data_IF_489881945002
#
_entry.id   IF_489881945002
#
_cell.length_a   1.000
_cell.length_b   1.000
_cell.length_c   1.000
_cell.angle_alpha   90.00
_cell.angle_beta   90.00
_cell.angle_gamma   90.00
#
_symmetry.space_group_name_H-M   'P 1'
#
loop_
_entity.id
_entity.type
_entity.pdbx_description
1 polymer ?
#
# COMPACT_ATOMS: atom_id res chain seq x y z
N UNK A 1 -0.73 41.19 -82.56
CA UNK A 1 -0.58 41.40 -83.99
C UNK A 1 0.33 39.73 -84.01
N UNK A 2 -0.21 39.31 -84.86
CA UNK A 2 0.74 37.75 -85.41
C UNK A 2 1.28 36.92 -84.97
N UNK A 3 0.96 35.81 -84.19
CA UNK A 3 0.32 34.22 -85.26
C UNK A 3 1.66 33.41 -85.44
N UNK A 4 1.49 31.79 -85.52
CA UNK A 4 1.74 30.69 -85.58
C UNK A 4 3.12 30.64 -85.05
N UNK A 5 2.94 29.19 -84.75
CA UNK A 5 3.40 27.64 -85.11
C UNK A 5 4.62 27.21 -86.20
N UNK A 6 5.51 26.51 -85.59
CA UNK A 6 5.71 24.81 -86.46
C UNK A 6 6.41 24.33 -86.08
N UNK A 7 6.58 23.11 -85.96
CA UNK A 7 7.03 22.07 -85.82
C UNK A 7 8.35 21.95 -86.80
N UNK A 8 9.54 20.82 -86.13
CA UNK A 8 9.47 19.59 -87.22
C UNK A 8 10.73 18.96 -86.76
N UNK A 9 10.75 17.18 -86.62
CA UNK A 9 12.24 16.75 -86.18
C UNK A 9 12.78 16.17 -87.50
N UNK A 10 13.37 15.86 -87.35
CA UNK A 10 13.63 14.18 -87.08
C UNK A 10 14.90 13.57 -87.12
N UNK A 11 14.98 12.56 -86.25
CA UNK A 11 15.63 10.74 -86.47
C UNK A 11 17.02 11.02 -86.23
N UNK A 12 17.96 10.43 -85.48
CA UNK A 12 18.23 8.84 -85.45
C UNK A 12 19.46 8.32 -84.23
N UNK A 13 18.70 6.99 -84.01
CA UNK A 13 19.59 6.25 -83.16
C UNK A 13 20.70 6.05 -82.34
N UNK A 14 21.21 5.84 -81.04
CA UNK A 14 21.77 4.71 -80.63
C UNK A 14 21.12 4.37 -79.16
N UNK A 15 21.48 3.05 -79.33
CA UNK A 15 21.56 2.07 -77.65
C UNK A 15 21.65 2.14 -76.67
N UNK A 16 20.77 2.06 -75.34
CA UNK A 16 20.86 0.91 -74.88
C UNK A 16 19.28 0.89 -74.30
N UNK A 17 19.24 -0.51 -73.71
CA UNK A 17 17.65 -1.03 -73.39
C UNK A 17 18.27 -0.94 -71.64
N UNK A 18 16.98 0.22 -71.27
CA UNK A 18 16.79 0.02 -69.52
C UNK A 18 15.60 -1.46 -69.58
N UNK A 19 16.29 -2.14 -68.36
CA UNK A 19 15.16 -2.96 -67.99
C UNK A 19 14.43 -2.87 -66.79
N UNK A 20 13.29 -2.63 -67.20
CA UNK A 20 12.04 -2.47 -65.86
C UNK A 20 12.26 -3.71 -65.13
N UNK A 21 11.90 -2.66 -63.43
CA UNK A 21 11.61 -3.85 -62.78
C UNK A 21 10.74 -4.77 -62.65
N UNK A 22 10.27 -5.79 -61.74
CA UNK A 22 9.77 -5.51 -60.90
C UNK A 22 10.74 -6.35 -59.48
N UNK A 23 11.02 -5.40 -58.19
CA UNK A 23 11.77 -5.75 -57.18
C UNK A 23 10.25 -6.20 -56.04
N UNK A 24 10.33 -7.01 -55.80
CA UNK A 24 9.57 -7.91 -54.61
C UNK A 24 8.13 -6.70 -53.87
N UNK A 25 7.10 -7.55 -54.34
CA UNK A 25 6.17 -7.58 -52.82
C UNK A 25 6.87 -8.29 -51.67
N UNK A 26 7.10 -7.48 -50.83
CA UNK A 26 7.09 -7.65 -49.26
C UNK A 26 6.74 -6.59 -48.44
N UNK A 27 5.59 -5.75 -48.79
CA UNK A 27 5.37 -4.74 -47.35
C UNK A 27 3.80 -5.10 -47.03
N UNK A 28 3.93 -6.39 -46.49
CA UNK A 28 2.73 -6.75 -45.61
C UNK A 28 3.07 -7.51 -44.47
N UNK A 29 2.69 -7.18 -43.32
CA UNK A 29 2.82 -8.34 -41.95
C UNK A 29 3.98 -7.95 -41.28
N UNK A 30 4.73 -6.61 -41.40
CA UNK A 30 5.86 -6.22 -40.03
C UNK A 30 5.56 -5.10 -39.68
N UNK A 31 4.70 -4.88 -39.01
CA UNK A 31 4.65 -3.86 -37.45
C UNK A 31 3.80 -4.25 -36.46
N UNK A 32 3.32 -4.99 -36.31
CA UNK A 32 2.63 -5.57 -34.86
C UNK A 32 2.51 -6.96 -34.26
N UNK A 33 3.83 -7.33 -34.18
CA UNK A 33 4.32 -8.26 -33.41
C UNK A 33 5.33 -8.30 -32.83
N UNK A 34 5.94 -6.51 -32.57
CA UNK A 34 7.15 -5.93 -32.02
C UNK A 34 6.50 -4.84 -30.61
N UNK A 35 4.95 -4.93 -30.79
CA UNK A 35 4.44 -4.39 -29.86
C UNK A 35 3.92 -4.83 -28.69
N UNK A 36 3.49 -6.43 -28.75
CA UNK A 36 3.23 -7.09 -28.03
C UNK A 36 4.11 -7.75 -26.29
N UNK A 37 5.78 -7.84 -26.77
CA UNK A 37 6.88 -8.29 -25.93
C UNK A 37 6.99 -6.98 -24.85
N UNK A 38 6.71 -5.98 -25.71
CA UNK A 38 7.04 -4.48 -24.36
C UNK A 38 6.41 -4.43 -23.58
N UNK A 39 4.89 -4.46 -23.81
CA UNK A 39 3.72 -4.37 -22.74
C UNK A 39 3.86 -5.55 -21.40
N UNK A 40 4.61 -6.36 -21.61
CA UNK A 40 5.25 -7.12 -20.39
C UNK A 40 6.70 -7.15 -19.83
N UNK A 41 7.20 -6.09 -19.97
CA UNK A 41 8.34 -5.66 -19.29
C UNK A 41 8.51 -4.49 -18.35
N UNK A 42 7.01 -4.41 -17.81
CA UNK A 42 6.85 -3.04 -17.31
C UNK A 42 6.17 -3.48 -15.52
N UNK A 43 6.34 -4.71 -14.93
CA UNK A 43 5.46 -5.03 -14.26
C UNK A 43 5.80 -4.25 -12.58
N UNK A 44 5.24 -3.25 -12.00
CA UNK A 44 4.13 -2.96 -10.61
C UNK A 44 5.47 -2.56 -9.77
N UNK A 45 5.26 -1.34 -9.72
CA UNK A 45 5.86 -0.65 -8.59
C UNK A 45 4.69 -0.15 -7.55
N UNK A 46 4.41 -0.64 -6.16
CA UNK A 46 3.86 -0.66 -4.82
C UNK A 46 4.28 0.01 -3.67
N UNK A 47 3.32 0.71 -3.06
CA UNK A 47 3.85 1.48 -1.83
C UNK A 47 2.65 1.69 -0.72
N UNK A 48 2.63 2.03 0.26
CA UNK A 48 2.33 1.91 1.86
C UNK A 48 2.28 0.49 2.03
N UNK A 49 2.29 -0.39 3.15
CA UNK A 49 3.37 -0.81 3.85
C UNK A 49 3.19 -2.24 2.95
N UNK A 50 4.25 -2.99 2.29
CA UNK A 50 4.36 -3.46 1.03
C UNK A 50 3.53 -4.88 1.42
N UNK A 51 2.75 -5.23 0.42
CA UNK A 51 1.79 -6.01 0.61
C UNK A 51 1.96 -7.34 1.47
N UNK A 52 3.09 -7.91 1.57
CA UNK A 52 3.83 -8.92 2.46
C UNK A 52 3.06 -8.61 4.01
N UNK A 53 3.90 -7.33 4.35
CA UNK A 53 3.88 -7.11 5.73
C UNK A 53 2.25 -6.90 6.63
N UNK A 54 1.57 -6.39 5.32
CA UNK A 54 0.06 -6.28 6.01
C UNK A 54 -0.59 -8.20 5.72
N UNK A 55 -0.24 -9.05 4.80
CA UNK A 55 -0.80 -10.28 4.73
C UNK A 55 -0.33 -10.86 6.30
N UNK A 56 0.62 -10.67 6.19
CA UNK A 56 1.58 -11.78 7.84
C UNK A 56 0.74 -11.05 9.26
N UNK A 57 1.07 -9.78 9.04
CA UNK A 57 0.40 -9.12 10.01
C UNK A 57 -0.97 -9.56 10.49
N UNK A 58 -1.96 -9.42 9.52
CA UNK A 58 -3.24 -9.92 9.45
C UNK A 58 -3.56 -11.53 9.68
N UNK A 59 -2.65 -11.95 9.07
CA UNK A 59 -2.85 -13.42 9.19
C UNK A 59 -2.20 -14.28 10.57
N UNK A 60 -1.22 -13.53 11.53
CA UNK A 60 -1.09 -13.70 12.56
C UNK A 60 -1.72 -13.47 13.50
N UNK A 61 -2.59 -12.23 13.37
CA UNK A 61 -3.17 -11.59 14.35
C UNK A 61 -4.47 -12.47 14.78
N UNK A 62 -4.93 -13.23 13.73
CA UNK A 62 -6.07 -14.71 13.56
C UNK A 62 -5.78 -15.46 14.83
N UNK A 63 -4.48 -15.77 15.07
CA UNK A 63 -3.80 -16.69 15.80
C UNK A 63 -3.73 -15.63 17.42
N UNK A 64 -3.88 -14.52 17.41
CA UNK A 64 -4.26 -13.99 19.15
C UNK A 64 -5.41 -14.11 19.48
N UNK A 65 -6.56 -14.87 19.28
CA UNK A 65 -8.07 -14.86 19.22
C UNK A 65 -8.71 -15.58 20.33
N UNK A 66 -9.23 -15.48 21.26
CA UNK A 66 -9.86 -16.61 21.99
C UNK A 66 -10.46 -17.37 21.69
N UNK A 67 -10.63 -18.49 22.10
CA UNK A 67 -11.32 -19.76 21.79
C UNK A 67 -12.51 -19.89 21.23
N UNK A 68 -13.37 -18.96 21.71
CA UNK A 68 -15.08 -18.62 21.42
C UNK A 68 -15.06 -18.17 20.09
N UNK A 69 -13.49 -17.05 19.61
CA UNK A 69 -14.02 -16.66 17.87
C UNK A 69 -12.81 -17.14 17.28
N UNK A 70 -11.65 -17.88 17.79
CA UNK A 70 -10.48 -18.19 16.70
C UNK A 70 -11.26 -19.54 16.12
N UNK A 71 -11.78 -19.94 16.41
CA UNK A 71 -12.32 -21.08 15.41
C UNK A 71 -12.80 -20.57 14.02
N UNK A 72 -13.54 -19.12 14.10
CA UNK A 72 -14.09 -18.61 12.34
C UNK A 72 -13.00 -18.12 11.82
N UNK A 73 -12.36 -17.26 12.59
CA UNK A 73 -10.97 -16.67 12.23
C UNK A 73 -9.79 -17.53 11.26
N UNK A 74 -9.51 -18.76 12.18
CA UNK A 74 -9.06 -19.36 11.69
C UNK A 74 -9.19 -20.67 10.37
N UNK A 75 -10.61 -20.76 10.47
CA UNK A 75 -11.62 -21.24 9.13
C UNK A 75 -11.08 -20.10 7.70
N UNK A 76 -11.33 -18.52 8.29
CA UNK A 76 -10.98 -18.08 6.97
C UNK A 76 -9.75 -17.17 6.89
N UNK A 77 -8.74 -17.57 7.44
CA UNK A 77 -7.21 -16.86 7.03
C UNK A 77 -6.78 -16.93 6.25
N UNK A 78 -7.14 -16.95 5.16
CA UNK A 78 -6.48 -17.35 3.92
C UNK A 78 -7.42 -16.02 2.87
N UNK A 79 -8.57 -15.45 3.23
CA UNK A 79 -9.44 -14.33 3.15
C UNK A 79 -9.15 -13.11 3.38
N UNK A 80 -8.52 -13.05 5.27
CA UNK A 80 -8.09 -12.24 5.71
C UNK A 80 -6.73 -11.71 5.50
N UNK A 81 -5.85 -13.01 5.30
CA UNK A 81 -4.68 -12.63 4.53
C UNK A 81 -4.73 -11.64 3.19
N UNK A 82 -5.42 -12.77 2.27
CA UNK A 82 -5.42 -12.38 0.90
C UNK A 82 -5.79 -10.74 0.92
N UNK A 83 -6.89 -10.25 1.79
CA UNK A 83 -7.75 -9.22 1.56
C UNK A 83 -7.26 -8.13 2.15
N UNK A 84 -5.98 -8.17 3.13
CA UNK A 84 -5.74 -7.16 3.97
C UNK A 84 -4.92 -6.06 3.56
N UNK A 85 -4.65 -6.34 2.13
CA UNK A 85 -4.06 -5.01 1.15
C UNK A 85 -5.41 -4.11 0.19
N UNK A 86 -6.20 -4.81 0.66
CA UNK A 86 -7.63 -4.48 -0.30
C UNK A 86 -7.19 -2.84 -0.23
N UNK A 87 -7.22 -2.07 0.60
CA UNK A 87 -7.77 -1.06 1.29
C UNK A 87 -6.64 0.14 0.50
N UNK A 88 -5.30 -0.51 -0.03
CA UNK A 88 -4.33 0.27 -0.99
C UNK A 88 -4.99 -0.11 -2.07
N UNK A 89 -5.59 -1.16 -2.67
CA UNK A 89 -5.80 -1.54 -4.24
C UNK A 89 -6.95 -0.22 -4.31
N UNK A 90 -7.80 -0.17 -3.34
CA UNK A 90 -8.91 0.78 -3.52
C UNK A 90 -8.33 2.00 -3.44
N UNK A 91 -6.83 2.58 -3.35
CA UNK A 91 -6.60 3.97 -3.78
C UNK A 91 -6.30 3.74 -4.70
N UNK A 92 -6.32 3.16 -5.91
CA UNK A 92 -6.23 3.48 -7.33
C UNK A 92 -7.99 3.41 -7.55
N UNK A 93 -8.87 3.59 -7.44
CA UNK A 93 -10.07 3.18 -7.85
C UNK A 93 -11.08 4.04 -7.11
N UNK A 94 -10.83 4.77 -5.71
CA UNK A 94 -11.95 5.26 -4.54
C UNK A 94 -10.64 6.71 -4.57
N UNK A 95 -11.12 7.72 -4.68
CA UNK A 95 -10.66 9.24 -4.48
C UNK A 95 -10.79 9.60 -3.33
N UNK A 96 -11.57 8.80 -2.24
CA UNK A 96 -11.99 9.39 -1.02
C UNK A 96 -11.31 7.82 0.05
N UNK A 97 -10.26 7.21 -0.52
CA UNK A 97 -9.82 5.95 0.35
C UNK A 97 -8.44 6.39 0.23
N UNK A 98 -7.58 7.01 -0.62
CA UNK A 98 -6.27 7.92 0.39
C UNK A 98 -6.05 8.31 1.43
N UNK A 99 -6.91 8.97 1.87
CA UNK A 99 -6.88 10.07 3.19
C UNK A 99 -7.30 8.99 4.30
N UNK A 100 -7.71 7.84 4.13
CA UNK A 100 -8.00 6.73 5.29
C UNK A 100 -6.87 5.95 5.85
N UNK A 101 -5.84 5.82 4.95
CA UNK A 101 -4.16 5.56 5.57
C UNK A 101 -3.35 5.98 6.19
N UNK A 102 -3.28 7.77 6.75
CA UNK A 102 -2.11 8.14 7.10
C UNK A 102 -3.34 9.30 8.31
N UNK A 103 -2.52 10.08 8.81
CA UNK A 103 -2.89 11.30 9.94
C UNK A 103 -1.20 12.62 9.37
N UNK A 104 -1.36 13.47 8.53
CA UNK A 104 -0.55 14.46 8.99
C UNK A 104 -0.43 15.05 10.18
N UNK A 105 0.28 14.83 11.11
CA UNK A 105 -0.28 15.15 12.67
C UNK A 105 0.58 16.35 12.83
N UNK A 106 1.97 16.58 12.07
CA UNK A 106 2.71 17.62 12.35
C UNK A 106 1.72 18.94 11.62
N UNK A 107 1.00 18.42 10.78
CA UNK A 107 0.50 19.88 10.07
C UNK A 107 -0.62 20.55 11.18
N UNK A 108 -0.67 19.60 12.22
CA UNK A 108 -1.48 20.50 13.06
C UNK A 108 -0.67 21.74 14.65
N UNK A 109 0.40 21.63 14.32
CA UNK A 109 1.32 22.36 15.02
C UNK A 109 2.25 21.62 16.01
N UNK A 110 3.11 22.35 16.79
CA UNK A 110 4.28 21.91 17.75
C UNK A 110 3.73 20.51 18.48
N UNK A 111 2.65 20.49 19.19
CA UNK A 111 1.80 19.56 19.68
C UNK A 111 0.93 19.56 19.19
N UNK A 112 0.86 18.34 18.08
CA UNK A 112 -0.57 18.05 17.74
C UNK A 112 -1.55 17.36 18.25
N UNK A 113 -1.27 16.19 18.97
CA UNK A 113 -1.80 15.39 19.92
C UNK A 113 -2.68 16.12 21.09
N UNK A 114 -2.06 17.47 21.21
CA UNK A 114 -2.93 18.37 22.46
C UNK A 114 -3.77 19.70 21.53
N UNK A 115 -3.91 19.37 20.04
CA UNK A 115 -4.74 20.18 19.43
C UNK A 115 -5.67 19.66 18.72
N UNK A 116 -5.71 18.63 18.25
CA UNK A 116 -6.43 17.54 17.33
C UNK A 116 -7.62 17.14 18.34
N UNK A 117 -9.20 17.66 17.98
CA UNK A 117 -10.03 16.77 18.72
C UNK A 117 -9.97 15.11 18.29
N UNK A 118 -10.05 14.36 19.69
CA UNK A 118 -10.29 13.18 19.56
C UNK A 118 -11.61 12.62 18.75
N UNK A 119 -12.51 13.44 19.05
CA UNK A 119 -13.81 12.92 17.99
C UNK A 119 -13.87 13.92 17.00
N UNK A 120 -14.39 13.18 15.62
CA UNK A 120 -14.95 13.79 14.48
C UNK A 120 -15.75 14.61 14.71
N UNK A 121 -16.80 14.86 15.10
CA UNK A 121 -17.61 16.26 14.91
C UNK A 121 -16.81 17.35 15.60
N UNK A 122 -16.05 17.27 16.79
CA UNK A 122 -14.99 17.95 17.29
C UNK A 122 -13.95 18.97 16.43
N UNK A 123 -13.22 17.73 15.55
CA UNK A 123 -12.64 18.31 14.53
C UNK A 123 -12.84 18.85 13.51
N UNK A 124 -14.11 18.52 12.88
CA UNK A 124 -15.41 18.87 12.02
C UNK A 124 -14.93 20.61 12.78
N UNK A 125 -15.51 21.02 13.52
CA UNK A 125 -15.76 22.24 14.50
C UNK A 125 -14.42 22.99 14.44
N UNK A 126 -13.45 22.72 14.70
CA UNK A 126 -11.90 23.11 14.51
C UNK A 126 -11.25 23.58 13.21
N UNK A 127 -11.39 22.50 12.67
CA UNK A 127 -10.49 22.45 11.35
C UNK A 127 -10.80 22.20 9.80
N UNK A 128 -12.48 22.07 9.99
CA UNK A 128 -13.38 21.91 8.75
C UNK A 128 -13.00 20.14 8.03
N UNK A 129 -13.85 19.91 7.27
CA UNK A 129 -13.91 17.92 6.91
C UNK A 129 -12.62 18.47 5.89
N UNK A 130 -12.99 19.33 5.18
CA UNK A 130 -11.68 19.17 3.84
C UNK A 130 -10.53 19.32 4.36
N UNK A 131 -9.71 19.76 5.51
CA UNK A 131 -8.68 20.12 5.79
C UNK A 131 -8.12 18.73 6.15
N UNK A 132 -8.87 17.86 7.34
CA UNK A 132 -9.34 17.01 7.79
C UNK A 132 -8.65 15.90 6.68
N UNK A 133 -9.48 15.86 5.80
CA UNK A 133 -9.42 15.15 4.60
C UNK A 133 -7.96 15.34 3.67
N UNK A 134 -7.73 16.46 3.61
CA UNK A 134 -6.12 17.12 2.96
C UNK A 134 -4.86 16.38 4.07
N UNK A 135 -5.20 16.19 5.32
CA UNK A 135 -4.60 15.82 6.27
C UNK A 135 -3.86 14.31 6.93
N UNK A 136 -4.93 13.52 5.97
CA UNK A 136 -5.61 12.52 6.67
C UNK A 136 -6.49 12.14 7.99
N UNK A 137 -7.23 10.97 7.83
CA UNK A 137 -8.31 10.62 9.27
C UNK A 137 -8.05 9.23 9.54
N UNK A 138 -6.71 8.73 9.28
CA UNK A 138 -6.61 7.24 9.94
C UNK A 138 -7.15 6.64 11.32
N UNK A 139 -7.37 8.07 12.03
CA UNK A 139 -7.60 7.29 13.97
C UNK A 139 -8.92 7.38 13.74
N UNK A 140 -9.88 7.82 12.74
CA UNK A 140 -11.42 8.14 12.82
C UNK A 140 -11.67 7.13 12.16
N UNK A 141 -10.93 6.40 10.86
CA UNK A 141 -10.92 5.42 9.94
C UNK A 141 -11.32 4.19 10.59
N UNK A 142 -10.07 3.97 11.32
CA UNK A 142 -9.87 2.91 12.19
C UNK A 142 -11.86 2.58 13.46
N UNK A 143 -12.24 3.36 13.92
CA UNK A 143 -13.21 3.60 15.00
C UNK A 143 -14.47 3.01 13.42
N UNK A 144 -14.40 4.05 12.56
CA UNK A 144 -15.42 3.77 11.85
C UNK A 144 -15.72 2.04 10.89
N UNK A 145 -14.67 1.77 10.07
CA UNK A 145 -14.28 0.37 10.33
C UNK A 145 -14.59 -0.43 11.18
N UNK A 146 -14.44 -0.11 12.53
CA UNK A 146 -14.38 -0.70 13.99
C UNK A 146 -16.34 -0.81 14.13
N UNK A 147 -16.83 -0.11 13.67
CA UNK A 147 -18.50 0.29 14.00
C UNK A 147 -19.00 -0.33 12.83
N UNK A 148 -18.43 -0.55 11.63
CA UNK A 148 -18.71 -1.60 10.58
C UNK A 148 -18.64 -3.01 10.69
N UNK A 149 -17.72 -3.31 11.79
CA UNK A 149 -17.07 -4.87 11.97
C UNK A 149 -18.28 -5.19 13.11
N UNK A 150 -18.47 -4.15 13.84
CA UNK A 150 -19.61 -4.95 14.93
C UNK A 150 -21.30 -4.66 14.43
N UNK A 151 -21.36 -3.64 13.55
CA UNK A 151 -22.55 -3.87 12.76
C UNK A 151 -22.96 -5.06 11.75
N UNK A 152 -21.73 -5.57 11.38
CA UNK A 152 -21.57 -6.68 10.44
C UNK A 152 -21.98 -8.01 11.47
N UNK A 153 -21.17 -8.07 12.67
CA UNK A 153 -21.31 -9.23 13.41
C UNK A 153 -22.81 -9.12 13.99
N UNK A 154 -22.96 -8.28 14.31
CA UNK A 154 -24.52 -8.25 15.06
C UNK A 154 -25.75 -8.55 14.06
N UNK A 155 -25.31 -8.44 12.63
CA UNK A 155 -26.29 -8.82 11.91
C UNK A 155 -25.93 -10.18 11.07
N UNK A 156 -24.88 -11.15 11.11
CA UNK A 156 -24.23 -11.99 10.96
C UNK A 156 -24.12 -12.03 9.72
N UNK A 157 -23.74 -11.28 8.92
CA UNK A 157 -23.52 -10.96 7.40
C UNK A 157 -21.76 -11.44 6.93
N UNK A 158 -21.50 -12.80 6.81
CA UNK A 158 -20.47 -13.25 6.71
C UNK A 158 -19.60 -12.87 5.79
N UNK A 159 -20.05 -12.21 4.60
CA UNK A 159 -19.25 -11.27 4.02
C UNK A 159 -18.84 -9.89 4.46
N UNK A 160 -19.76 -9.30 4.59
CA UNK A 160 -19.63 -8.02 5.57
C UNK A 160 -18.53 -8.46 6.91
N UNK A 161 -18.39 -8.90 7.68
CA UNK A 161 -17.52 -9.44 8.66
C UNK A 161 -16.41 -9.72 8.30
N UNK A 162 -15.98 -10.80 6.83
CA UNK A 162 -14.80 -11.13 6.48
C UNK A 162 -14.03 -9.44 5.92
N UNK A 163 -14.92 -8.84 5.08
CA UNK A 163 -14.52 -7.57 4.43
C UNK A 163 -14.12 -6.57 5.54
N UNK A 164 -14.88 -6.05 6.42
CA UNK A 164 -14.87 -5.32 7.29
C UNK A 164 -13.47 -5.45 8.30
N UNK A 165 -13.11 -7.34 8.57
CA UNK A 165 -12.07 -7.67 9.44
C UNK A 165 -10.51 -7.31 8.65
N UNK A 166 -10.64 -7.45 7.40
CA UNK A 166 -9.32 -7.18 6.76
C UNK A 166 -9.28 -5.86 6.54
N UNK A 167 -10.14 -4.86 6.48
CA UNK A 167 -10.24 -3.32 6.19
C UNK A 167 -9.52 -2.83 7.52
N UNK A 168 -10.30 -3.47 8.54
CA UNK A 168 -10.12 -2.65 9.89
C UNK A 168 -8.44 -3.34 10.57
N UNK A 169 -8.12 -4.50 10.19
CA UNK A 169 -6.45 -5.02 10.40
C UNK A 169 -5.38 -4.55 9.63
N UNK A 170 -6.40 -4.18 7.86
CA UNK A 170 -5.28 -2.93 7.42
C UNK A 170 -5.07 -1.79 7.86
N UNK A 171 -6.02 -0.67 8.53
CA UNK A 171 -6.05 0.42 9.13
C UNK A 171 -5.18 0.29 10.53
N UNK A 172 -5.32 -0.24 11.14
CA UNK A 172 -4.71 -0.51 12.33
C UNK A 172 -3.30 -1.19 11.87
N UNK A 173 -2.70 -1.83 10.96
CA UNK A 173 -1.58 -1.72 10.65
C UNK A 173 -0.80 -0.69 10.42
N UNK A 174 -1.24 -0.11 9.45
CA UNK A 174 -0.90 1.80 8.58
C UNK A 174 -0.92 2.32 9.83
N UNK A 175 -1.42 2.56 10.97
CA UNK A 175 -1.73 3.20 12.28
C UNK A 175 -0.03 2.63 13.05
N UNK A 176 -0.01 1.50 13.12
CA UNK A 176 1.25 1.29 13.92
C UNK A 176 3.07 1.65 12.74
N UNK A 177 2.74 2.41 11.53
CA UNK A 177 4.15 3.07 10.97
C UNK A 177 4.79 4.18 11.25
N UNK A 178 5.48 5.00 11.92
CA UNK A 178 5.65 6.18 11.99
C UNK A 178 5.49 7.45 10.80
N UNK A 179 6.05 6.80 9.69
CA UNK A 179 5.70 7.52 8.62
C UNK A 179 4.38 7.80 7.98
N UNK A 180 3.12 6.59 8.15
CA UNK A 180 1.73 7.22 8.26
C UNK A 180 0.98 8.37 9.35
N UNK A 181 2.43 8.87 10.24
CA UNK A 181 1.47 9.87 11.20
C UNK A 181 2.28 11.45 10.77
N UNK A 182 2.87 11.47 9.67
CA UNK A 182 4.06 12.74 9.42
C UNK A 182 3.31 13.05 7.85
N UNK A 183 3.57 14.80 8.02
CA UNK A 183 3.42 14.76 5.95
C UNK A 183 5.22 15.07 5.47
N UNK A 184 5.90 14.82 6.61
CA UNK A 184 7.38 13.93 5.71
C UNK A 184 7.15 12.39 5.46
N UNK A 185 6.31 11.24 5.44
CA UNK A 185 6.23 10.21 5.66
C UNK A 185 7.35 9.62 4.69
N UNK A 186 7.32 10.42 3.34
CA UNK A 186 8.65 9.80 2.44
C UNK A 186 9.89 10.31 2.30
N UNK A 187 10.35 10.92 3.49
CA UNK A 187 11.53 11.98 3.10
C UNK A 187 11.91 13.27 2.90
N UNK A 188 10.81 13.56 1.99
CA UNK A 188 10.73 14.52 0.91
C UNK A 188 10.85 16.07 1.65
N UNK A 189 11.21 16.41 2.77
CA UNK A 189 11.38 17.11 3.40
C UNK A 189 12.32 17.25 4.37
N UNK A 190 13.26 16.24 4.01
CA UNK A 190 14.82 15.95 4.90
C UNK A 190 15.34 14.71 3.71
N UNK A 191 15.72 14.96 2.27
CA UNK A 191 16.05 14.52 1.59
C UNK A 191 16.85 12.85 1.68
N UNK A 192 15.47 12.34 1.89
CA UNK A 192 15.46 10.70 2.21
C UNK A 192 14.01 9.86 1.24
N UNK A 193 14.09 10.15 0.30
CA UNK A 193 12.83 10.01 -0.75
C UNK A 193 13.37 8.64 -0.51
N UNK A 194 12.15 7.88 -0.61
CA UNK A 194 11.60 6.73 -0.50
C UNK A 194 12.36 5.83 0.91
N UNK A 195 12.21 6.46 2.12
CA UNK A 195 12.36 6.09 3.13
C UNK A 195 11.32 5.18 3.64
N UNK A 196 10.01 5.76 2.80
CA UNK A 196 8.59 4.79 3.42
C UNK A 196 8.39 3.47 2.76
N UNK A 197 8.75 3.35 1.78
CA UNK A 197 9.01 2.31 1.18
C UNK A 197 9.93 1.22 1.85
N UNK A 198 10.94 1.96 1.97
CA UNK A 198 12.61 0.89 2.83
C UNK A 198 11.90 0.62 4.00
N UNK A 199 11.50 1.49 4.74
CA UNK A 199 11.22 0.93 6.16
C UNK A 199 10.18 0.20 6.07
N UNK A 200 9.40 -0.01 5.43
CA UNK A 200 7.65 -0.39 5.50
C UNK A 200 7.67 -1.89 4.75
N UNK A 201 8.35 -1.55 3.61
CA UNK A 201 8.23 -2.88 2.64
C UNK A 201 9.86 -4.01 2.78
N UNK A 202 10.81 -2.88 2.54
CA UNK A 202 11.98 -3.47 2.53
C UNK A 202 12.73 -4.08 3.74
N UNK A 203 12.16 -3.85 5.01
CA UNK A 203 12.74 -4.73 6.13
C UNK A 203 11.99 -5.37 6.19
N UNK A 204 10.53 -5.36 6.01
CA UNK A 204 9.45 -6.22 6.25
C UNK A 204 10.08 -7.88 5.78
N UNK A 205 10.25 -7.70 4.41
CA UNK A 205 10.84 -8.47 3.53
C UNK A 205 11.92 -8.99 3.74
N UNK A 206 12.96 -8.67 4.15
CA UNK A 206 13.87 -8.90 4.53
C UNK A 206 13.92 -9.88 5.98
N UNK A 207 13.65 -9.27 6.69
CA UNK A 207 13.66 -9.68 8.13
C UNK A 207 12.71 -10.59 8.98
N UNK A 208 11.61 -10.34 8.68
CA UNK A 208 10.14 -10.79 9.29
C UNK A 208 10.08 -12.22 9.52
N UNK A 209 11.08 -12.82 8.76
CA UNK A 209 11.36 -14.41 9.19
C UNK A 209 12.04 -14.49 10.04
N UNK A 210 12.86 -13.70 10.86
CA UNK A 210 13.52 -14.11 12.26
C UNK A 210 12.65 -13.30 13.32
N UNK A 211 11.44 -12.87 12.68
CA UNK A 211 11.31 -11.98 13.98
C UNK A 211 10.27 -13.05 15.23
N UNK A 212 10.41 -12.43 16.15
CA UNK A 212 9.10 -13.81 17.17
C UNK A 212 7.57 -12.35 17.30
N UNK A 213 6.89 -13.43 16.63
CA UNK A 213 5.27 -12.58 16.84
C UNK A 213 4.27 -13.65 17.21
N UNK A 214 4.79 -14.29 18.68
CA UNK A 214 4.26 -14.65 19.91
C UNK A 214 3.79 -13.50 20.63
N UNK A 215 2.20 -12.73 20.44
CA UNK A 215 2.51 -11.17 20.77
C UNK A 215 1.35 -11.62 22.51
N UNK A 216 1.03 -12.79 22.16
CA UNK A 216 -0.38 -13.44 23.45
C UNK A 216 -1.61 -13.21 23.11
N UNK A 217 -2.39 -12.66 23.96
CA UNK A 217 -4.22 -12.86 23.75
C UNK A 217 -4.84 -11.39 23.57
N UNK A 218 -5.39 -11.70 22.62
CA UNK A 218 -6.49 -10.54 22.07
C UNK A 218 -7.11 -10.39 23.78
N UNK A 219 -7.44 -8.76 23.97
CA UNK A 219 -7.80 -8.35 25.31
C UNK A 219 -8.70 -7.10 24.48
N UNK A 220 -10.14 -6.56 25.49
CA UNK A 220 -11.28 -6.25 25.13
C UNK A 220 -10.51 -4.46 25.08
N UNK A 221 -10.88 -3.75 24.02
CA UNK A 221 -10.78 -2.30 24.23
C UNK A 221 -11.73 -1.35 24.05
N UNK A 222 -11.69 -1.28 25.37
CA UNK A 222 -12.91 -0.12 25.75
C UNK A 222 -13.55 1.22 24.90
N UNK A 223 -12.41 1.94 24.70
CA UNK A 223 -12.47 3.09 23.67
C UNK A 223 -11.86 2.63 22.10
N UNK A 224 -12.09 2.45 21.29
CA UNK A 224 -11.93 2.15 19.92
C UNK A 224 -11.00 3.22 19.62
N UNK A 225 -11.96 4.83 19.59
CA UNK A 225 -11.26 5.37 19.03
C UNK A 225 -10.14 5.77 19.68
N UNK A 226 -10.40 5.92 20.79
CA UNK A 226 -8.85 6.23 22.28
C UNK A 226 -7.45 5.69 21.84
N UNK A 227 -8.04 3.87 21.40
CA UNK A 227 -6.96 3.17 21.25
C UNK A 227 -6.33 3.29 20.53
N UNK A 228 -7.04 4.13 18.58
CA UNK A 228 -6.38 4.37 17.56
C UNK A 228 -5.57 5.25 17.65
N UNK A 229 -5.84 6.51 18.39
CA UNK A 229 -5.26 7.82 19.01
C UNK A 229 -4.10 7.32 19.64
N UNK A 230 -4.07 6.42 20.56
CA UNK A 230 -3.00 6.22 21.16
C UNK A 230 -1.63 5.34 20.33
N UNK A 231 -2.54 4.16 19.80
CA UNK A 231 -1.38 3.97 18.69
C UNK A 231 -0.41 5.01 17.63
N UNK A 232 -1.14 5.91 17.04
CA UNK A 232 -0.77 7.13 16.17
C UNK A 232 -0.24 7.92 16.92
N UNK A 233 -0.24 8.15 18.27
CA UNK A 233 0.89 8.74 19.02
C UNK A 233 2.17 8.26 19.25
N UNK A 234 2.07 6.93 19.54
CA UNK A 234 3.41 6.20 19.94
C UNK A 234 3.76 5.84 18.54
N UNK A 235 3.16 6.05 17.15
CA UNK A 235 3.72 6.19 15.74
C UNK A 235 4.58 7.16 15.64
N UNK A 236 3.83 8.29 15.31
CA UNK A 236 4.50 9.62 15.58
C UNK A 236 5.56 9.54 16.34
N UNK A 237 6.03 9.60 17.64
CA UNK A 237 7.18 9.52 18.42
C UNK A 237 7.74 8.75 17.95
N UNK A 238 7.90 8.24 16.79
CA UNK A 238 9.29 7.57 16.37
C UNK A 238 9.79 7.69 15.34
N UNK A 239 8.69 8.96 14.70
CA UNK A 239 9.71 9.89 13.18
C UNK A 239 10.27 10.54 13.49
N UNK A 240 11.06 10.53 14.56
CA UNK A 240 12.07 11.59 14.68
C UNK A 240 13.04 10.37 14.59
N UNK A 241 13.47 9.05 15.27
CA UNK A 241 14.05 8.05 15.38
C UNK A 241 14.34 7.61 14.01
N UNK A 242 13.53 7.01 12.96
CA UNK A 242 13.10 6.52 11.62
C UNK A 242 14.04 7.43 10.83
N UNK A 243 13.71 9.02 10.90
CA UNK A 243 14.43 9.87 9.92
C UNK A 243 15.28 9.75 10.37
N UNK A 244 16.02 10.10 11.74
CA UNK A 244 17.32 10.70 11.59
C UNK A 244 18.62 9.60 12.25
N UNK A 245 17.97 8.40 12.61
CA UNK A 245 19.09 7.23 12.23
C UNK A 245 19.15 7.09 10.83
N UNK A 246 18.06 6.98 9.88
CA UNK A 246 18.59 6.71 8.52
C UNK A 246 19.50 7.79 7.89
N UNK A 247 19.40 8.99 8.41
CA UNK A 247 20.14 10.42 7.87
C UNK A 247 21.42 10.21 8.46
N UNK A 248 21.29 9.98 9.87
CA UNK A 248 23.25 9.85 10.28
C UNK A 248 23.83 8.24 9.80
N UNK A 249 22.97 7.37 9.43
CA UNK A 249 23.62 5.84 8.98
C UNK A 249 24.23 6.60 7.35
N UNK A 250 23.43 7.42 6.87
CA UNK A 250 23.50 7.66 5.33
C UNK A 250 24.70 8.51 4.87
N UNK A 251 24.89 9.49 6.40
CA UNK A 251 26.19 10.66 5.69
C UNK A 251 27.37 9.43 6.37
N UNK A 252 27.75 8.11 7.06
CA UNK A 252 28.48 7.46 7.87
C UNK A 252 28.85 6.27 6.12
N UNK A 253 27.49 5.62 5.86
CA UNK A 253 27.88 4.58 4.43
C UNK A 253 28.66 5.30 3.25
N UNK A 254 29.31 4.47 2.89
CA UNK A 254 29.61 4.53 1.39
C UNK A 254 28.40 4.75 0.53
N UNK A 255 28.77 5.86 -0.47
CA UNK A 255 27.68 6.11 -1.16
C UNK A 255 27.08 5.62 -2.53
N UNK A 256 28.41 4.73 -3.33
CA UNK A 256 28.35 3.73 -3.78
C UNK A 256 27.56 2.11 -3.27
N UNK A 257 27.36 1.96 -1.80
CA UNK A 257 26.96 1.05 -1.64
C UNK A 257 25.69 0.71 -0.92
N UNK A 258 24.75 1.98 -0.89
CA UNK A 258 23.97 2.29 -0.29
C UNK A 258 22.86 1.36 -1.21
N UNK A 259 22.92 1.71 -2.86
CA UNK A 259 22.24 0.96 -3.62
C UNK A 259 22.45 -0.20 -4.02
N UNK A 260 21.49 -1.58 -3.91
CA UNK A 260 21.53 -2.32 -5.06
C UNK A 260 20.54 -2.65 -6.33
N UNK A 261 20.46 -3.58 -7.08
CA UNK A 261 19.80 -4.04 -7.72
C UNK A 261 19.11 -5.40 -7.32
N UNK A 262 17.45 -5.16 -6.91
CA UNK A 262 17.27 -6.12 -6.46
C UNK A 262 16.18 -6.97 -7.82
N UNK A 263 15.86 -8.45 -7.61
CA UNK A 263 15.18 -9.12 -8.35
C UNK A 263 13.98 -9.11 -7.66
N UNK A 264 12.91 -8.50 -8.14
CA UNK A 264 11.20 -8.44 -7.88
C UNK A 264 10.91 -8.90 -8.95
N UNK A 265 10.44 -10.16 -8.44
CA UNK A 265 9.27 -10.35 -9.53
C UNK A 265 9.64 -10.72 -10.71
N UNK A 266 10.83 -11.04 -11.00
CA UNK A 266 11.80 -11.14 -12.14
C UNK A 266 12.56 -9.84 -13.05
N UNK A 267 11.82 -8.73 -12.26
CA UNK A 267 12.55 -7.39 -12.88
C UNK A 267 13.39 -7.04 -11.84
N UNK A 268 14.22 -6.44 -11.83
CA UNK A 268 15.16 -5.84 -11.63
C UNK A 268 14.95 -4.33 -11.48
N UNK A 269 15.38 -4.32 -10.46
CA UNK A 269 14.38 -3.16 -9.46
C UNK A 269 16.12 -2.04 -8.85
N UNK A 270 16.20 -0.87 -8.56
CA UNK A 270 17.52 -0.28 -8.23
C UNK A 270 16.42 0.20 -6.57
N UNK A 271 16.99 -0.33 -5.75
CA UNK A 271 16.30 -0.47 -4.15
C UNK A 271 17.40 -0.02 -3.43
N UNK A 272 16.80 0.12 -2.33
CA UNK A 272 18.66 -0.29 -0.80
C UNK A 272 18.82 -1.73 -0.91
N UNK A 273 20.35 -1.61 -0.79
CA UNK A 273 21.23 -2.69 -1.00
C UNK A 273 20.58 -3.73 0.78
N UNK A 274 21.14 -4.83 0.18
CA UNK A 274 20.80 -5.66 1.59
C UNK A 274 21.81 -5.70 2.81
N UNK A 275 23.00 -4.82 2.52
CA UNK A 275 23.63 -4.69 3.37
C UNK A 275 23.46 -2.98 4.26
N UNK A 276 22.84 -2.27 3.33
CA UNK A 276 22.51 -1.10 4.32
C UNK A 276 21.15 -1.19 4.62
N UNK A 277 20.32 -2.41 4.46
CA UNK A 277 19.36 -2.61 4.82
C UNK A 277 18.99 -3.18 6.07
N UNK A 278 20.56 -4.15 6.19
CA UNK A 278 20.71 -4.70 7.48
C UNK A 278 21.65 -3.65 8.85
N UNK A 279 22.07 -2.68 7.98
CA UNK A 279 22.94 -1.95 8.58
C UNK A 279 21.65 -0.67 9.87
N UNK A 280 20.90 -0.06 9.10
CA UNK A 280 19.56 0.37 9.01
C UNK A 280 18.77 -0.22 10.01
N UNK A 281 18.30 -1.46 9.60
CA UNK A 281 17.71 -2.51 10.64
C UNK A 281 17.81 -2.65 11.75
N UNK A 282 19.69 -2.88 12.28
CA UNK A 282 20.13 -2.96 13.69
C UNK A 282 20.42 -1.80 14.16
N UNK A 283 20.39 -0.55 13.33
CA UNK A 283 20.55 0.69 13.97
C UNK A 283 19.25 1.17 14.63
N UNK A 284 17.90 0.59 14.04
CA UNK A 284 16.60 0.74 14.48
C UNK A 284 16.48 -0.10 15.44
N UNK A 285 17.31 -1.09 16.13
CA UNK A 285 16.99 -1.48 17.20
C UNK A 285 15.98 -2.35 17.74
N UNK A 286 15.42 -2.84 16.63
CA UNK A 286 13.86 -3.63 17.03
C UNK A 286 12.93 -3.31 16.54
N UNK A 287 12.83 -2.09 16.17
CA UNK A 287 11.72 -0.99 16.30
C UNK A 287 10.51 -1.60 15.18
N UNK A 288 11.24 -2.14 13.90
CA UNK A 288 9.90 -2.35 12.90
C UNK A 288 9.63 -4.04 13.49
N UNK A 289 10.06 -4.98 14.01
CA UNK A 289 9.25 -5.97 14.70
C UNK A 289 8.77 -5.62 16.01
N UNK A 290 8.67 -4.26 17.04
CA UNK A 290 8.17 -4.01 17.75
C UNK A 290 6.68 -3.39 17.13
N UNK A 291 6.78 -2.96 16.04
CA UNK A 291 5.90 -2.07 15.39
C UNK A 291 5.09 -3.35 14.86
N UNK A 292 5.76 -4.11 14.14
CA UNK A 292 4.67 -5.30 13.61
C UNK A 292 4.16 -6.25 14.83
N UNK A 293 4.56 -6.75 16.00
CA UNK A 293 4.11 -7.33 16.77
C UNK A 293 2.88 -6.39 17.61
N UNK A 294 3.22 -5.22 17.86
CA UNK A 294 2.05 -4.56 18.29
C UNK A 294 0.91 -4.36 17.32
N UNK A 295 0.84 -4.37 15.88
CA UNK A 295 -0.18 -4.32 14.91
C UNK A 295 -0.84 -5.12 14.97
N UNK A 296 -0.15 -6.70 15.29
CA UNK A 296 -0.40 -7.91 15.10
C UNK A 296 -1.50 -8.45 16.48
N UNK A 297 -1.11 -7.85 17.64
CA UNK A 297 -2.10 -7.69 18.95
C UNK A 297 -2.90 -6.99 18.48
N UNK A 298 -3.10 -5.53 18.37
CA UNK A 298 -4.42 -4.66 18.57
C UNK A 298 -4.89 -5.10 17.36
N UNK A 299 -4.76 -5.67 16.28
CA UNK A 299 -5.73 -5.98 15.49
C UNK A 299 -6.89 -7.41 16.01
N UNK A 300 -5.89 -8.37 16.55
CA UNK A 300 -6.57 -9.14 17.15
C UNK A 300 -7.73 -8.37 18.57
N UNK A 301 -6.92 -7.77 19.25
CA UNK A 301 -7.90 -6.72 20.00
C UNK A 301 -9.24 -6.32 19.80
N UNK A 302 -9.19 -5.79 18.16
CA UNK A 302 -10.17 -4.87 17.95
C UNK A 302 -11.22 -5.67 17.64
N UNK A 303 -10.83 -6.89 16.44
CA UNK A 303 -11.68 -8.20 16.44
C UNK A 303 -12.08 -8.49 17.28
N UNK A 304 -11.52 -9.12 18.44
CA UNK A 304 -12.27 -9.50 19.70
C UNK A 304 -13.43 -8.35 20.02
N UNK A 305 -13.04 -7.10 20.22
CA UNK A 305 -13.92 -6.40 21.19
C UNK A 305 -15.05 -6.17 20.14
N UNK A 306 -15.00 -6.33 18.79
CA UNK A 306 -16.22 -5.95 17.50
C UNK A 306 -17.40 -7.20 18.23
N UNK A 307 -16.54 -8.06 18.29
CA UNK A 307 -17.33 -9.87 18.72
C UNK A 307 -18.12 -9.79 19.96
N UNK A 308 -17.19 -8.97 20.94
CA UNK A 308 -17.78 -8.67 22.28
C UNK A 308 -19.02 -7.86 22.19
N UNK A 309 -18.87 -6.85 21.68
CA UNK A 309 -19.98 -5.45 21.25
C UNK A 309 -21.00 -5.51 20.58
N UNK A 310 -20.79 -6.78 19.57
CA UNK A 310 -21.56 -7.04 18.66
C UNK A 310 -22.68 -8.41 19.71
N UNK A 311 -22.61 -8.43 20.87
CA UNK A 311 -23.58 -9.34 21.55
C UNK A 311 -22.95 -10.73 21.52
N UNK A 312 -21.73 -10.82 21.43
CA UNK A 312 -20.72 -12.44 21.25
C UNK A 312 -21.90 -13.51 20.15
N UNK A 313 -22.44 -13.26 19.23
CA UNK A 313 -22.68 -14.03 18.09
C UNK A 313 -22.36 -15.21 17.89
N UNK A 314 -22.55 -16.11 17.83
CA UNK A 314 -22.68 -17.88 17.86
C UNK A 314 -22.08 -18.46 16.11
N UNK A 315 -20.76 -17.56 15.94
CA UNK A 315 -20.14 -17.58 14.54
C UNK A 315 -20.18 -19.05 13.91
N UNK A 316 -20.31 -20.16 14.64
CA UNK A 316 -20.54 -21.91 14.39
C UNK A 316 -21.50 -21.72 13.43
N UNK A 317 -22.60 -20.92 13.61
CA UNK A 317 -23.71 -20.75 12.67
C UNK A 317 -23.81 -19.79 11.30
N UNK A 318 -22.85 -19.24 11.43
CA UNK A 318 -22.56 -18.36 10.03
C UNK A 318 -21.41 -19.25 9.22
N UNK A 319 -22.88 -20.37 8.74
CA UNK A 319 -22.39 -21.84 7.79
C UNK A 319 -21.60 -20.90 6.46
N UNK A 320 -20.33 -21.72 6.30
CA UNK A 320 -19.39 -21.74 5.43
C UNK A 320 -20.34 -21.63 3.82
N UNK A 321 -20.95 -20.78 3.22
CA UNK A 321 -21.69 -20.91 1.80
C UNK A 321 -20.36 -21.09 0.93
N UNK A 322 -19.75 -22.00 0.15
CA UNK A 322 -19.15 -22.00 -0.70
C UNK A 322 -18.71 -20.75 -2.08
N UNK A 323 -19.94 -19.73 -1.80
CA UNK A 323 -19.57 -18.31 -2.47
C UNK A 323 -19.44 -17.34 -1.34
N UNK A 324 -18.16 -17.35 -0.57
CA UNK A 324 -17.70 -16.31 -0.56
C UNK A 324 -16.73 -15.66 -2.20
N UNK A 325 -17.60 -14.84 -2.88
CA UNK A 325 -17.38 -14.22 -4.35
C UNK A 325 -16.32 -14.05 -3.39
N UNK A 326 -15.01 -13.89 -4.64
CA UNK A 326 -13.99 -13.82 -4.78
C UNK A 326 -13.84 -12.04 -5.09
N UNK A 327 -14.37 -11.02 -4.19
CA UNK A 327 -14.21 -9.79 -4.08
C UNK A 327 -13.46 -9.38 -4.26
N UNK A 328 -12.26 -9.84 -5.02
CA UNK A 328 -11.03 -9.38 -5.05
C UNK A 328 -10.91 -8.66 -5.92
N UNK A 329 -10.52 -7.17 -5.09
CA UNK A 329 -9.69 -5.92 -6.48
C UNK A 329 -8.95 -6.28 -6.87
N UNK A 330 -8.88 -6.26 -8.63
CA UNK A 330 -7.82 -6.55 -8.98
C UNK A 330 -6.58 -5.73 -8.58
N UNK A 331 -5.91 -6.43 -8.80
CA UNK A 331 -4.06 -5.45 -8.97
C UNK A 331 -4.34 -4.33 -9.67
N UNK A 332 -3.83 -3.05 -9.01
CA UNK A 332 -3.82 -1.73 -10.35
C UNK A 332 -2.88 -2.09 -11.19
N UNK A 333 -3.67 -1.56 -12.61
CA UNK A 333 -2.53 -1.71 -13.77
C UNK A 333 -1.48 -1.17 -14.25
N UNK A 334 -0.14 -1.73 -15.13
CA UNK A 334 0.95 -1.25 -14.72
C UNK A 334 0.98 0.06 -15.20
N UNK A 335 1.74 1.05 -14.81
CA UNK A 335 1.59 2.94 -14.69
C UNK A 335 -0.10 3.60 -13.82
N UNK A 336 -0.64 2.44 -13.71
CA UNK A 336 -1.47 3.36 -13.05
C UNK A 336 -1.44 4.01 -11.83
N UNK A 337 -1.82 5.42 -11.43
CA UNK A 337 -0.97 6.47 -10.36
C UNK A 337 -2.41 6.13 -9.05
N UNK A 338 -1.50 6.25 -8.11
CA UNK A 338 -2.60 6.10 -6.83
C UNK A 338 -3.29 7.70 -6.88
N UNK A 339 -4.75 7.35 -6.57
CA UNK A 339 -5.48 8.45 -6.51
C UNK A 339 -5.72 9.36 -5.02
N UNK A 340 -4.75 9.95 -4.90
CA UNK A 340 -4.56 11.20 -3.48
C UNK A 340 -2.90 11.12 -3.12
N UNK A 341 -2.65 11.21 -2.04
CA UNK A 341 -1.07 11.32 -1.63
C UNK A 341 -0.08 9.96 -2.65
N UNK A 342 0.78 10.81 -3.36
CA UNK A 342 1.50 10.36 -4.20
C UNK A 342 3.15 9.35 -3.08
N UNK A 343 3.19 8.71 -3.25
CA UNK A 343 4.48 8.06 -2.88
C UNK A 343 5.82 7.88 -4.12
N UNK A 344 6.58 8.74 -3.82
CA UNK A 344 7.56 8.91 -5.18
C UNK A 344 8.37 7.71 -4.72
N UNK A 345 9.21 7.06 -5.75
CA UNK A 345 10.07 6.36 -5.62
C UNK A 345 10.81 6.93 -6.30
#
# INVERSE_FOLDING_TARGET
MLITEFNITPALKTHERFVILPYIRYLSSMNRICLLPLCILLWVMLSSWGFHAHKLINQMAVFTLPAAVAGFYKHHVDYITEHAIDADKRCYVDTAESPRHFIDADRYGQQPFDTIPIHWSAAIGKFTERRLLASGILPWQINRSYLNLVDALSSGDLQRILRHSADIGHYVADAHVPLHTTSNYNGQQTNQVGIHAFWESRLPELFSGSYDFMVGRARYVNSPLEEAWRIVKESYALVDDVLGIEAELNEAYPADRKYGYVERNRVLTRSYSDEYSLAYHEALAGMVERRMRGAILSIGNFWYSAWIDAGQPNLQKLTFGNDAATDTLPMPADGQEILGRKEWH
#
